data_IF_351408465332
#
_entry.id   IF_351408465332
#
_cell.length_a   1.000
_cell.length_b   1.000
_cell.length_c   1.000
_cell.angle_alpha   90.00
_cell.angle_beta   90.00
_cell.angle_gamma   90.00
#
_symmetry.space_group_name_H-M   'P 1'
#
loop_
_entity.id
_entity.type
_entity.pdbx_description
1 polymer ?
#
# COMPACT_ATOMS: atom_id res chain seq x y z
N UNK A 1 25.11 18.59 6.37
CA UNK A 1 25.13 17.97 4.69
C UNK A 1 23.53 17.49 4.05
N UNK A 2 22.82 17.79 2.85
CA UNK A 2 21.71 17.55 2.49
C UNK A 2 21.51 16.01 1.96
N UNK A 3 20.77 15.55 1.72
CA UNK A 3 19.92 14.53 0.97
C UNK A 3 18.40 14.97 0.48
N UNK A 4 17.76 14.14 -0.53
CA UNK A 4 16.51 14.50 -1.17
C UNK A 4 15.26 13.38 -0.86
N UNK A 5 14.31 13.65 -0.62
CA UNK A 5 13.81 12.31 -0.89
C UNK A 5 12.20 13.58 -0.73
N UNK A 6 11.54 12.25 -1.44
CA UNK A 6 9.88 12.49 -1.49
C UNK A 6 9.06 12.68 0.11
N UNK A 7 8.40 13.44 0.24
CA UNK A 7 7.94 13.45 1.22
C UNK A 7 6.60 12.43 1.89
N UNK A 8 5.58 11.39 0.93
CA UNK A 8 5.52 10.55 0.73
C UNK A 8 5.90 9.04 1.26
N UNK A 9 7.76 9.42 1.05
CA UNK A 9 8.57 8.18 0.61
C UNK A 9 9.21 8.50 2.17
N UNK A 10 9.28 9.43 2.45
CA UNK A 10 9.78 9.89 4.45
C UNK A 10 8.64 9.58 5.08
N UNK A 11 7.93 9.76 4.89
CA UNK A 11 6.41 8.94 5.34
C UNK A 11 6.17 7.91 6.05
N UNK A 12 6.11 7.05 4.92
CA UNK A 12 6.50 5.25 4.27
C UNK A 12 7.46 4.63 5.06
N UNK A 13 8.85 5.47 5.32
CA UNK A 13 9.91 5.17 5.52
C UNK A 13 9.93 4.94 7.84
N UNK A 14 8.99 6.26 8.36
CA UNK A 14 8.89 6.48 9.52
C UNK A 14 7.36 5.43 9.59
N UNK A 15 6.50 5.03 8.89
CA UNK A 15 5.51 4.14 9.32
C UNK A 15 6.15 3.18 9.65
N UNK A 16 6.39 2.53 8.57
CA UNK A 16 7.27 0.74 8.86
C UNK A 16 8.14 0.39 9.84
N UNK A 17 8.65 1.89 10.15
CA UNK A 17 9.72 1.76 11.74
C UNK A 17 8.80 2.00 13.05
N UNK A 18 8.47 2.72 12.85
CA UNK A 18 7.87 3.50 14.34
C UNK A 18 7.21 2.57 15.40
N UNK A 19 6.42 1.49 14.92
CA UNK A 19 6.52 0.24 15.87
C UNK A 19 7.11 -0.58 16.31
N UNK A 20 8.81 -0.61 16.15
CA UNK A 20 9.44 -1.00 16.59
C UNK A 20 10.04 -0.38 17.39
N UNK A 21 10.09 1.08 18.06
CA UNK A 21 10.89 1.84 18.88
C UNK A 21 11.08 1.44 19.97
N UNK A 22 12.25 1.40 20.39
CA UNK A 22 12.27 1.09 22.19
C UNK A 22 11.67 2.00 22.95
N UNK A 23 11.60 1.25 24.18
CA UNK A 23 11.17 2.33 25.62
C UNK A 23 11.92 3.89 25.96
N UNK A 24 11.44 4.85 26.42
CA UNK A 24 12.08 6.13 26.83
C UNK A 24 13.29 5.65 28.10
N UNK A 25 13.46 4.53 28.26
CA UNK A 25 14.60 4.21 29.42
C UNK A 25 15.78 3.52 28.99
N UNK A 26 15.68 3.63 27.47
CA UNK A 26 16.80 3.19 26.31
C UNK A 26 17.05 4.51 25.31
N UNK A 27 17.62 5.00 25.65
CA UNK A 27 18.10 6.30 25.07
C UNK A 27 17.99 6.47 23.33
N UNK A 28 19.29 5.54 23.02
CA UNK A 28 19.70 4.68 21.72
C UNK A 28 18.51 3.84 21.03
N UNK A 29 17.83 3.44 21.86
CA UNK A 29 16.48 2.58 20.92
C UNK A 29 15.36 3.49 20.95
N UNK A 30 15.03 5.12 21.07
CA UNK A 30 13.78 5.65 22.04
C UNK A 30 14.05 6.57 20.56
N UNK A 31 14.21 6.22 19.62
CA UNK A 31 13.75 7.15 18.46
C UNK A 31 14.11 6.07 17.09
N UNK A 32 13.52 6.86 15.66
CA UNK A 32 14.22 5.72 14.56
C UNK A 32 15.43 6.67 14.20
N UNK A 33 16.52 6.21 13.82
CA UNK A 33 17.82 6.39 13.37
C UNK A 33 17.78 6.14 11.91
N UNK A 34 18.09 7.52 11.15
CA UNK A 34 17.38 8.50 9.90
C UNK A 34 19.00 7.91 9.16
N UNK A 35 19.65 7.03 8.27
CA UNK A 35 20.73 7.03 7.49
C UNK A 35 20.73 7.50 5.86
N UNK A 36 21.67 7.72 5.16
CA UNK A 36 21.96 7.84 4.16
C UNK A 36 23.15 7.36 3.58
N UNK A 37 23.55 6.51 2.52
CA UNK A 37 24.51 6.23 1.58
C UNK A 37 24.69 6.33 0.46
N UNK A 38 25.10 6.14 -0.64
CA UNK A 38 25.63 6.71 -1.89
C UNK A 38 24.17 6.38 -2.31
N UNK A 39 23.19 5.94 -2.23
CA UNK A 39 22.22 4.89 -2.98
C UNK A 39 20.88 4.67 -2.46
N UNK A 40 20.97 4.80 -0.64
CA UNK A 40 19.90 5.01 -0.39
C UNK A 40 19.71 5.29 1.12
N UNK A 41 18.44 5.81 1.16
CA UNK A 41 17.95 6.62 2.90
C UNK A 41 17.52 5.11 3.39
N UNK A 42 18.25 5.04 5.10
CA UNK A 42 17.17 4.21 5.81
C UNK A 42 16.64 5.15 7.15
N UNK A 43 15.47 4.10 7.21
CA UNK A 43 14.90 4.30 8.28
C UNK A 43 14.80 2.66 9.08
N UNK A 44 15.24 2.97 10.79
CA UNK A 44 15.73 1.63 11.23
C UNK A 44 15.76 2.17 12.89
N UNK A 45 14.59 1.32 13.51
CA UNK A 45 14.11 1.63 14.85
C UNK A 45 14.50 0.06 15.34
N UNK A 46 14.76 -0.22 16.61
CA UNK A 46 14.68 -1.16 17.05
C UNK A 46 13.94 -1.24 19.00
N UNK A 47 13.21 -2.06 19.34
CA UNK A 47 13.11 -2.29 21.22
C UNK A 47 13.83 -3.58 21.69
N UNK A 48 14.77 -4.02 21.38
CA UNK A 48 15.34 -4.92 21.46
C UNK A 48 14.82 -6.95 21.27
N UNK A 49 13.91 -6.19 20.92
CA UNK A 49 12.86 -7.49 21.27
C UNK A 49 12.82 -7.56 19.24
N UNK A 50 12.53 -6.33 18.54
CA UNK A 50 12.22 -6.62 17.45
C UNK A 50 13.14 -5.46 16.68
N UNK A 51 13.56 -5.72 15.56
CA UNK A 51 14.06 -4.76 14.68
C UNK A 51 13.33 -4.45 13.30
N UNK A 52 13.35 -3.10 12.48
CA UNK A 52 12.74 -2.56 11.54
C UNK A 52 13.70 -2.17 11.06
N UNK A 53 14.16 -2.24 9.38
CA UNK A 53 14.45 -1.45 8.52
C UNK A 53 14.21 -1.24 7.41
N UNK A 54 13.64 0.05 7.24
CA UNK A 54 12.97 0.42 5.79
C UNK A 54 14.26 1.26 4.86
N UNK A 55 13.95 1.45 3.18
CA UNK A 55 15.13 2.01 2.45
C UNK A 55 14.27 2.66 1.54
N UNK A 56 14.93 3.60 1.27
CA UNK A 56 14.50 4.24 -0.26
C UNK A 56 15.51 4.65 -0.74
N UNK A 57 15.54 4.88 -2.72
CA UNK A 57 16.53 5.20 -3.24
C UNK A 57 16.48 6.70 -2.78
N UNK A 58 17.20 7.50 -2.54
CA UNK A 58 17.30 9.04 -2.67
C UNK A 58 18.36 9.28 -4.12
N UNK A 59 18.39 10.90 -3.68
CA UNK A 59 19.37 11.47 -4.87
C UNK A 59 20.13 12.46 -4.20
N UNK A 60 20.93 12.78 -4.47
CA UNK A 60 22.08 14.16 -3.56
C UNK A 60 22.61 14.02 -2.53
N UNK A 61 23.53 12.89 -2.31
CA UNK A 61 24.43 12.85 -1.97
C UNK A 61 26.00 12.70 -2.46
N UNK A 62 26.87 13.67 -2.32
CA UNK A 62 28.27 13.83 -2.74
C UNK A 62 29.25 12.44 -1.95
N UNK A 63 28.93 11.38 -1.22
CA UNK A 63 30.10 10.51 -1.01
C UNK A 63 30.15 10.25 0.89
N UNK A 64 29.53 11.15 1.01
CA UNK A 64 29.71 11.11 2.96
C UNK A 64 28.46 10.67 3.28
N UNK A 65 28.15 9.74 4.31
CA UNK A 65 27.26 8.94 5.07
C UNK A 65 26.52 10.34 5.87
N UNK A 66 25.26 10.39 5.82
CA UNK A 66 24.39 10.93 6.97
C UNK A 66 24.20 9.64 8.14
N UNK A 67 23.93 10.07 9.48
CA UNK A 67 23.19 9.52 10.57
C UNK A 67 22.93 10.02 11.54
N UNK A 68 21.71 10.47 11.80
CA UNK A 68 20.86 11.11 12.77
C UNK A 68 19.83 10.00 13.15
N UNK A 69 19.90 10.13 14.90
CA UNK A 69 18.77 9.52 15.39
C UNK A 69 17.64 10.59 16.21
N UNK A 70 16.51 10.54 15.66
CA UNK A 70 15.16 11.01 15.77
C UNK A 70 14.93 10.85 16.47
N UNK A 71 14.49 11.17 17.79
CA UNK A 71 13.82 11.07 19.28
C UNK A 71 12.00 10.39 18.71
N UNK A 72 11.67 9.35 19.56
CA UNK A 72 10.25 9.19 19.31
C UNK A 72 9.51 10.49 19.63
N UNK A 73 9.49 10.78 20.53
CA UNK A 73 8.72 12.38 20.84
C UNK A 73 8.09 13.15 19.62
N UNK A 74 8.92 13.26 18.57
CA UNK A 74 9.44 14.45 17.89
C UNK A 74 8.84 13.51 16.39
N UNK A 75 8.62 11.91 16.80
CA UNK A 75 8.21 11.17 15.69
C UNK A 75 6.58 11.78 15.43
N UNK A 76 5.52 12.05 16.20
CA UNK A 76 4.37 12.39 15.63
C UNK A 76 4.14 13.68 14.83
N UNK A 77 5.16 14.77 15.31
CA UNK A 77 5.06 16.06 14.91
C UNK A 77 5.77 15.95 13.39
N UNK A 78 6.59 15.19 12.92
CA UNK A 78 7.24 14.74 12.05
C UNK A 78 6.28 14.50 10.89
N UNK A 79 5.40 13.50 11.72
CA UNK A 79 4.50 12.83 10.36
C UNK A 79 3.01 13.76 10.28
N UNK A 80 2.89 14.40 11.24
CA UNK A 80 1.71 15.65 10.79
C UNK A 80 2.53 16.63 10.09
N UNK A 81 3.92 16.51 9.82
CA UNK A 81 4.38 18.32 9.26
C UNK A 81 4.49 17.27 7.97
N UNK A 82 4.84 15.79 7.54
CA UNK A 82 4.75 15.41 6.09
C UNK A 82 3.33 15.27 5.80
N UNK A 83 2.81 15.03 6.30
CA UNK A 83 1.21 15.06 5.95
C UNK A 83 0.53 16.14 5.32
N UNK A 84 1.27 17.37 5.92
CA UNK A 84 0.94 18.92 4.92
C UNK A 84 1.73 19.32 3.99
N UNK A 85 2.59 17.96 2.99
CA UNK A 85 3.32 18.11 1.77
C UNK A 85 2.19 16.81 1.04
N UNK A 86 2.67 17.84 -0.54
CA UNK A 86 1.93 16.86 -1.81
C UNK A 86 2.83 15.93 -2.09
N UNK A 87 2.34 14.48 -1.77
CA UNK A 87 3.08 13.08 -1.46
C UNK A 87 4.43 13.40 -2.45
N UNK A 88 4.15 13.66 -3.75
CA UNK A 88 5.39 13.91 -4.76
C UNK A 88 6.43 15.09 -4.44
N UNK A 89 6.94 15.50 -3.42
CA UNK A 89 6.88 17.06 -3.58
C UNK A 89 8.32 16.66 -2.95
N UNK A 90 9.89 16.97 -3.25
CA UNK A 90 10.98 16.53 -2.39
C UNK A 90 11.08 17.30 -1.06
N UNK A 91 11.26 16.54 -0.19
CA UNK A 91 12.04 16.76 1.23
C UNK A 91 13.52 16.87 1.43
N UNK A 92 14.29 18.26 1.95
CA UNK A 92 15.36 18.23 1.74
C UNK A 92 15.56 18.18 2.99
N UNK A 93 16.81 16.98 3.61
CA UNK A 93 16.71 16.97 4.43
C UNK A 93 18.18 16.83 5.39
N UNK A 94 19.01 18.04 5.99
CA UNK A 94 20.30 18.40 6.22
C UNK A 94 20.62 17.80 8.12
N UNK A 95 21.38 17.99 8.36
CA UNK A 95 22.15 17.64 9.37
C UNK A 95 22.83 19.24 9.54
N UNK A 96 22.66 19.54 10.65
CA UNK A 96 22.91 21.08 11.50
C UNK A 96 23.15 21.20 12.90
N UNK A 97 24.02 20.78 13.03
CA UNK A 97 24.57 20.28 14.34
C UNK A 97 23.71 19.22 15.34
N UNK A 98 22.96 19.73 16.41
CA UNK A 98 22.31 19.21 17.27
C UNK A 98 20.96 19.05 16.64
N UNK A 99 20.53 19.42 15.34
CA UNK A 99 19.38 19.36 14.68
C UNK A 99 19.27 18.79 13.45
N UNK A 100 18.83 18.12 13.30
CA UNK A 100 17.96 17.60 11.71
C UNK A 100 17.18 18.55 11.26
N UNK A 101 16.85 19.28 10.13
CA UNK A 101 16.07 20.10 9.37
C UNK A 101 15.49 19.61 7.81
N UNK A 102 13.95 19.16 8.30
CA UNK A 102 13.62 19.04 6.81
C UNK A 102 13.03 20.26 6.37
N UNK A 103 13.19 20.45 5.08
CA UNK A 103 12.63 21.71 3.97
C UNK A 103 11.74 21.20 2.91
N UNK A 104 11.06 21.90 3.30
CA UNK A 104 10.12 21.60 1.53
C UNK A 104 9.08 22.52 1.60
N UNK A 105 8.24 22.52 0.37
CA UNK A 105 7.70 23.88 -0.28
C UNK A 105 6.99 24.70 0.70
N UNK A 106 5.76 23.39 2.15
CA UNK A 106 4.75 24.15 2.68
C UNK A 106 5.39 24.63 4.02
N UNK A 107 6.51 24.19 3.85
CA UNK A 107 7.37 25.22 5.48
C UNK A 107 8.80 24.31 5.64
N UNK A 108 9.19 24.66 6.92
CA UNK A 108 10.50 23.98 7.76
C UNK A 108 10.22 23.28 8.65
N UNK A 109 10.88 22.04 9.15
CA UNK A 109 10.44 21.45 10.06
C UNK A 109 11.96 21.08 10.90
N UNK A 110 12.34 21.75 12.09
CA UNK A 110 13.47 21.15 12.73
C UNK A 110 13.59 20.40 13.97
N UNK A 111 14.15 19.56 14.01
CA UNK A 111 14.16 18.60 15.00
C UNK A 111 15.47 18.22 15.82
N UNK A 112 15.43 18.62 17.37
CA UNK A 112 16.46 18.26 18.35
C UNK A 112 17.11 17.07 17.97
N UNK A 113 18.23 16.51 18.08
CA UNK A 113 19.15 15.22 17.72
C UNK A 113 20.35 14.82 18.53
N UNK A 114 20.85 14.16 19.53
CA UNK A 114 22.38 14.19 20.23
C UNK A 114 22.95 13.62 18.87
N UNK A 115 24.12 14.14 18.23
CA UNK A 115 24.47 14.06 17.16
C UNK A 115 25.78 12.54 18.03
N UNK A 116 26.20 12.94 19.26
CA UNK A 116 27.31 11.81 19.35
C UNK A 116 26.45 9.95 20.05
N UNK A 117 25.23 10.26 19.40
CA UNK A 117 24.32 8.87 20.10
C UNK A 117 25.15 7.81 19.11
N UNK A 118 25.54 7.11 19.77
CA UNK A 118 25.78 5.24 19.43
C UNK A 118 25.02 4.73 19.25
N UNK A 119 24.72 4.61 18.40
CA UNK A 119 23.57 3.81 17.24
C UNK A 119 24.35 2.05 17.33
N UNK A 120 23.21 0.89 17.92
CA UNK A 120 23.70 -0.15 17.58
C UNK A 120 23.72 -0.75 15.80
N UNK A 121 24.69 -1.55 15.96
CA UNK A 121 25.10 -2.15 14.62
C UNK A 121 24.26 -3.34 14.21
N UNK A 122 22.38 -2.59 13.58
CA UNK A 122 21.58 -2.87 12.96
C UNK A 122 22.12 -3.61 11.40
N UNK A 123 22.96 -3.34 11.15
CA UNK A 123 23.26 -4.52 9.52
C UNK A 123 24.04 -5.40 9.73
N UNK A 124 24.61 -5.42 11.12
CA UNK A 124 25.68 -6.94 11.94
C UNK A 124 24.60 -7.61 12.13
N UNK A 125 23.53 -7.06 13.25
CA UNK A 125 22.31 -7.66 13.50
C UNK A 125 21.75 -8.39 12.56
N UNK A 126 20.82 -7.83 11.55
CA UNK A 126 20.05 -7.86 9.89
C UNK A 126 20.95 -8.96 9.36
N UNK A 127 22.07 -8.69 9.14
CA UNK A 127 23.10 -9.84 8.38
C UNK A 127 23.26 -11.24 8.72
N UNK A 128 23.46 -11.45 10.60
CA UNK A 128 23.25 -12.11 11.03
C UNK A 128 22.31 -12.86 11.20
N UNK A 129 20.99 -12.27 11.40
CA UNK A 129 19.59 -13.00 11.09
C UNK A 129 19.83 -13.91 9.74
N UNK A 130 19.75 -12.74 8.48
CA UNK A 130 19.85 -13.24 7.29
C UNK A 130 20.96 -15.07 6.96
N UNK A 131 22.13 -14.49 7.71
CA UNK A 131 23.09 -15.99 7.39
C UNK A 131 22.88 -17.26 8.29
N UNK A 132 21.90 -17.04 8.58
CA UNK A 132 21.74 -18.20 10.21
C UNK A 132 20.98 -19.46 9.13
N UNK A 133 21.61 -20.20 9.49
CA UNK A 133 21.69 -22.31 8.72
C UNK A 133 20.50 -22.45 9.77
N UNK A 134 19.22 -23.11 8.78
CA UNK A 134 18.74 -23.71 9.23
C UNK A 134 19.01 -24.91 9.87
N UNK A 135 19.96 -25.44 10.89
CA UNK A 135 20.41 -26.67 10.99
C UNK A 135 19.71 -27.57 11.90
N UNK A 136 18.20 -27.27 11.93
CA UNK A 136 17.06 -27.84 12.49
C UNK A 136 15.88 -27.90 11.78
N UNK A 137 15.51 -29.22 10.62
CA UNK A 137 14.54 -29.84 10.10
C UNK A 137 13.34 -29.44 11.31
N UNK A 138 12.18 -28.95 11.28
CA UNK A 138 10.93 -28.71 12.37
C UNK A 138 10.79 -27.37 13.02
N UNK A 139 11.61 -26.11 12.80
CA UNK A 139 11.78 -25.54 14.15
C UNK A 139 10.57 -24.56 14.19
N UNK A 140 10.35 -24.53 15.32
CA UNK A 140 8.69 -23.94 15.60
C UNK A 140 9.04 -23.02 16.85
N UNK A 141 9.09 -21.91 16.56
CA UNK A 141 9.53 -20.52 17.56
C UNK A 141 8.20 -19.87 18.08
N UNK A 142 8.11 -19.76 19.07
CA UNK A 142 7.11 -19.42 19.99
C UNK A 142 7.32 -17.15 19.95
N UNK A 143 5.78 -16.97 18.96
CA UNK A 143 6.18 -15.52 18.55
C UNK A 143 5.13 -14.84 19.50
N UNK A 144 5.24 -13.67 20.24
CA UNK A 144 4.88 -12.78 20.82
C UNK A 144 3.78 -12.44 19.28
N UNK A 145 2.36 -12.61 19.92
CA UNK A 145 1.47 -12.22 18.54
C UNK A 145 1.26 -10.44 18.39
N UNK A 146 1.80 -10.15 19.73
CA UNK A 146 1.52 -8.60 20.11
C UNK A 146 2.72 -7.65 19.19
N UNK A 147 3.95 -8.63 19.08
CA UNK A 147 5.21 -8.54 18.24
C UNK A 147 5.28 -8.52 16.93
N UNK A 148 4.44 -9.36 16.52
CA UNK A 148 4.36 -9.52 15.06
C UNK A 148 3.36 -8.95 14.79
N UNK A 149 2.40 -8.56 15.28
CA UNK A 149 1.09 -7.25 14.63
C UNK A 149 2.05 -6.08 14.36
N UNK A 150 3.51 -5.57 14.94
CA UNK A 150 3.93 -4.43 14.58
C UNK A 150 4.65 -4.43 13.39
N UNK A 151 4.54 -5.69 12.36
CA UNK A 151 5.12 -5.69 11.03
C UNK A 151 4.04 -5.50 10.28
N UNK A 152 2.83 -5.17 10.66
CA UNK A 152 1.61 -4.96 9.38
C UNK A 152 1.73 -3.50 8.98
N UNK A 153 2.39 -2.71 9.45
CA UNK A 153 2.60 -1.55 8.63
C UNK A 153 4.29 -2.02 7.38
N UNK A 154 5.03 -3.35 7.64
CA UNK A 154 6.30 -3.32 6.61
C UNK A 154 5.79 -3.40 5.59
N UNK A 155 4.60 -4.44 4.71
CA UNK A 155 3.72 -4.36 3.51
C UNK A 155 3.09 -4.94 3.36
N UNK A 156 2.37 -4.67 2.49
CA UNK A 156 0.95 -5.72 1.98
C UNK A 156 1.02 -6.97 1.99
N UNK A 157 1.89 -8.05 1.96
CA UNK A 157 2.75 -8.94 1.70
C UNK A 157 3.98 -9.34 2.11
N UNK A 158 4.14 -10.14 3.32
CA UNK A 158 5.54 -10.30 4.01
C UNK A 158 6.09 -11.81 4.07
N UNK A 159 7.19 -12.11 3.79
CA UNK A 159 7.68 -13.13 3.51
C UNK A 159 8.76 -13.47 5.10
N UNK A 160 7.69 -14.42 5.38
CA UNK A 160 8.42 -14.42 7.01
C UNK A 160 9.43 -16.16 6.94
N UNK A 161 10.70 -16.39 7.08
CA UNK A 161 11.52 -17.16 7.41
C UNK A 161 12.08 -17.49 8.68
N UNK A 162 11.43 -18.91 8.98
CA UNK A 162 11.91 -19.25 10.33
C UNK A 162 12.93 -19.33 10.63
N UNK A 163 14.01 -19.33 11.20
CA UNK A 163 15.32 -19.93 11.06
C UNK A 163 15.94 -21.22 11.52
N UNK A 164 15.42 -20.97 13.13
CA UNK A 164 15.52 -22.20 13.95
C UNK A 164 14.91 -22.04 15.34
N UNK A 165 15.07 -22.87 15.47
CA UNK A 165 13.90 -22.47 17.49
C UNK A 165 15.04 -21.86 18.22
N UNK A 166 14.51 -21.34 19.24
CA UNK A 166 15.25 -19.84 20.00
C UNK A 166 16.01 -18.66 19.29
N UNK A 167 15.98 -18.76 17.68
CA UNK A 167 16.86 -17.86 16.70
C UNK A 167 15.67 -16.44 16.54
N UNK A 168 15.70 -15.38 16.01
CA UNK A 168 14.76 -14.59 15.43
C UNK A 168 14.43 -14.73 14.20
N UNK A 169 13.19 -15.29 13.96
CA UNK A 169 11.98 -15.26 12.40
C UNK A 169 12.87 -13.91 12.02
N UNK A 170 13.00 -13.84 10.74
CA UNK A 170 13.37 -13.08 9.57
C UNK A 170 11.98 -12.69 8.81
N UNK A 171 11.42 -11.87 8.89
CA UNK A 171 10.13 -11.05 8.08
C UNK A 171 10.99 -9.62 6.85
N UNK A 172 10.66 -10.12 5.73
CA UNK A 172 10.64 -9.45 4.59
C UNK A 172 10.00 -8.97 3.91
N UNK A 173 9.89 -7.57 3.30
CA UNK A 173 8.81 -6.78 2.52
C UNK A 173 9.83 -6.41 1.10
N UNK A 174 9.38 -5.55 0.40
CA UNK A 174 10.17 -4.69 -1.03
C UNK A 174 11.08 -4.01 -0.49
N UNK A 175 10.64 -3.22 0.29
CA UNK A 175 11.65 -2.78 0.82
C UNK A 175 12.36 -2.17 2.22
N UNK A 176 11.66 -3.73 3.13
CA UNK A 176 11.69 -3.58 4.38
C UNK A 176 12.54 -4.51 4.83
N UNK A 177 13.76 -4.94 5.74
CA UNK A 177 14.05 -6.04 6.68
C UNK A 177 14.21 -6.39 8.17
N UNK A 178 13.68 -6.94 8.51
CA UNK A 178 13.07 -6.81 10.14
C UNK A 178 13.42 -7.98 10.74
N UNK A 179 13.17 -8.40 12.02
CA UNK A 179 13.60 -9.61 12.50
C UNK A 179 12.88 -9.21 14.23
N UNK A 180 12.36 -10.86 14.56
CA UNK A 180 11.95 -10.61 15.94
C UNK A 180 12.50 -11.65 16.37
N UNK A 181 12.77 -11.69 17.32
CA UNK A 181 12.96 -12.64 18.79
C UNK A 181 12.22 -13.46 19.40
N UNK A 182 12.01 -14.70 19.47
CA UNK A 182 11.17 -15.81 19.59
C UNK A 182 11.29 -15.16 21.59
N UNK A 183 9.93 -15.25 21.87
CA UNK A 183 9.19 -15.02 23.40
C UNK A 183 9.68 -16.34 24.07
N UNK A 184 10.61 -16.24 25.65
CA UNK A 184 10.90 -16.69 26.20
C UNK A 184 9.78 -16.89 27.46
N UNK A 185 9.33 -17.98 27.99
CA UNK A 185 8.40 -18.29 28.08
C UNK A 185 8.78 -18.46 30.08
N UNK A 186 9.78 -18.28 29.72
CA UNK A 186 10.33 -18.54 31.50
C UNK A 186 10.40 -17.52 32.23
N UNK A 187 9.58 -15.82 32.12
CA UNK A 187 9.03 -14.85 32.95
C UNK A 187 7.82 -15.05 33.03
N UNK A 188 6.41 -16.10 32.66
CA UNK A 188 5.47 -15.23 32.89
C UNK A 188 4.24 -16.27 34.17
N UNK A 189 5.34 -17.40 35.35
CA UNK A 189 5.09 -18.09 35.89
C UNK A 189 3.93 -18.95 35.41
N UNK A 190 3.17 -19.03 34.20
CA UNK A 190 2.41 -19.82 33.75
C UNK A 190 3.53 -21.34 33.37
N UNK A 191 3.54 -22.35 34.34
CA UNK A 191 4.04 -23.38 33.67
C UNK A 191 3.13 -24.29 32.98
N UNK A 192 2.05 -24.13 32.48
CA UNK A 192 1.45 -24.93 31.73
C UNK A 192 1.33 -25.03 30.40
N UNK A 193 2.57 -24.77 29.48
CA UNK A 193 2.76 -25.24 27.91
C UNK A 193 4.09 -25.01 27.61
N UNK A 194 4.82 -25.78 28.82
CA UNK A 194 6.63 -26.02 28.11
C UNK A 194 6.19 -26.47 26.60
N UNK A 195 6.89 -25.93 25.86
CA UNK A 195 7.88 -26.00 24.28
C UNK A 195 6.44 -27.29 24.01
N UNK A 196 5.78 -26.77 23.26
CA UNK A 196 4.82 -28.20 22.51
C UNK A 196 5.91 -28.34 21.56
N UNK A 197 6.59 -29.41 21.31
CA UNK A 197 7.30 -29.72 20.44
C UNK A 197 5.95 -29.87 18.85
N UNK A 198 6.25 -30.03 18.08
CA UNK A 198 5.77 -29.88 16.92
C UNK A 198 4.63 -31.25 16.61
N UNK A 199 5.51 -32.78 17.50
CA UNK A 199 5.21 -34.00 17.57
C UNK A 199 3.88 -34.00 18.85
N UNK A 200 4.25 -32.98 19.29
CA UNK A 200 3.47 -32.78 20.79
C UNK A 200 1.83 -32.54 20.41
N UNK A 201 1.73 -31.51 19.42
CA UNK A 201 0.83 -30.23 18.95
C UNK A 201 0.23 -31.23 17.74
N UNK A 202 0.92 -32.25 17.42
CA UNK A 202 0.50 -33.12 16.57
C UNK A 202 -0.42 -34.24 17.09
N UNK A 203 0.39 -34.68 17.85
CA UNK A 203 -0.56 -36.07 19.24
C UNK A 203 -1.62 -35.10 19.75
N UNK A 204 -1.49 -34.23 20.53
CA UNK A 204 -2.75 -33.52 21.22
C UNK A 204 -4.34 -33.35 20.07
N UNK A 205 -3.93 -32.69 18.79
CA UNK A 205 -4.34 -32.68 17.98
C UNK A 205 -5.18 -33.52 17.02
N UNK A 206 -4.36 -34.94 16.91
CA UNK A 206 -4.55 -36.19 16.30
C UNK A 206 -6.00 -36.41 15.96
N UNK A 207 -6.61 -36.48 17.60
CA UNK A 207 -8.06 -36.96 17.04
C UNK A 207 -8.79 -36.08 16.14
N UNK A 208 -8.88 -35.06 16.56
CA UNK A 208 -9.32 -33.87 15.81
C UNK A 208 -8.81 -33.85 14.41
N UNK A 209 -7.95 -33.83 13.99
CA UNK A 209 -7.67 -33.65 12.50
C UNK A 209 -7.99 -35.09 12.00
N UNK A 210 -7.86 -36.05 12.46
CA UNK A 210 -7.81 -37.78 11.90
C UNK A 210 -9.55 -37.71 11.91
N UNK A 211 -10.28 -37.14 12.09
CA UNK A 211 -12.01 -37.00 11.39
C UNK A 211 -12.16 -36.47 10.10
N UNK A 212 -11.20 -35.91 9.37
CA UNK A 212 -10.80 -35.62 8.15
C UNK A 212 -10.12 -36.58 7.36
N UNK A 213 -10.50 -36.81 6.00
CA UNK A 213 -9.59 -37.25 5.52
C UNK A 213 -8.30 -36.48 4.54
N UNK A 214 -7.15 -36.67 4.99
CA UNK A 214 -5.95 -35.36 4.31
C UNK A 214 -6.89 -35.59 2.96
N UNK A 215 -6.86 -34.01 2.85
CA UNK A 215 -7.78 -33.80 1.45
C UNK A 215 -6.39 -32.21 1.44
N UNK A 216 -6.06 -32.66 -0.05
CA UNK A 216 -5.39 -31.14 -0.51
C UNK A 216 -6.44 -30.05 -0.06
N UNK A 217 -5.71 -28.99 0.20
CA UNK A 217 -6.71 -27.64 0.16
C UNK A 217 -7.07 -27.79 -1.11
N UNK A 218 -8.51 -27.09 -1.19
CA UNK A 218 -9.03 -27.54 -2.65
C UNK A 218 -8.06 -26.46 -3.68
N UNK A 219 -7.78 -26.53 -4.37
CA UNK A 219 -7.36 -26.06 -5.66
C UNK A 219 -7.99 -24.91 -5.85
N UNK A 220 -8.01 -23.59 -4.89
CA UNK A 220 -9.27 -23.05 -5.29
C UNK A 220 -10.37 -23.15 -3.93
N UNK A 221 -10.44 -22.25 -2.83
CA UNK A 221 -11.45 -22.05 -2.71
C UNK A 221 -12.49 -21.40 -3.98
N UNK A 222 -13.69 -22.22 -3.90
CA UNK A 222 -14.63 -22.12 -4.69
C UNK A 222 -14.66 -20.33 -5.01
N UNK A 223 -13.51 -19.68 -5.63
CA UNK A 223 -13.91 -18.28 -6.24
C UNK A 223 -15.20 -18.12 -6.34
N UNK A 224 -15.72 -17.23 -4.72
CA UNK A 224 -17.37 -16.61 -4.68
C UNK A 224 -18.00 -16.99 -5.97
N UNK A 225 -18.63 -17.23 -5.73
CA UNK A 225 -19.62 -17.79 -7.10
C UNK A 225 -19.62 -16.56 -8.18
N UNK A 226 -18.86 -16.70 -9.77
CA UNK A 226 -18.58 -16.14 -10.50
C UNK A 226 -19.75 -14.55 -10.39
N UNK A 227 -18.59 -13.26 -9.96
CA UNK A 227 -19.19 -12.56 -9.68
C UNK A 227 -20.30 -12.14 -10.81
N UNK A 228 -21.93 -11.83 -9.98
CA UNK A 228 -22.67 -11.85 -11.14
C UNK A 228 -21.89 -10.37 -12.42
N UNK A 229 -21.89 -10.77 -13.40
CA UNK A 229 -21.37 -9.76 -14.65
C UNK A 229 -21.04 -8.05 -14.41
N UNK A 230 -21.61 -7.55 -13.22
CA UNK A 230 -21.74 -6.05 -12.89
C UNK A 230 -20.63 -5.85 -11.49
N UNK A 231 -20.72 -6.55 -10.92
CA UNK A 231 -19.86 -6.48 -9.58
C UNK A 231 -18.98 -5.83 -10.60
N UNK A 232 -18.62 -4.90 -9.48
CA UNK A 232 -17.46 -3.76 -9.67
C UNK A 232 -16.09 -4.13 -8.69
N UNK A 233 -15.00 -4.69 -9.63
CA UNK A 233 -13.61 -5.03 -8.97
C UNK A 233 -13.03 -3.66 -7.67
N UNK A 234 -12.90 -4.36 -6.37
CA UNK A 234 -12.06 -3.04 -6.18
C UNK A 234 -10.47 -2.79 -5.83
N UNK A 235 -10.22 -4.29 -6.65
CA UNK A 235 -8.45 -4.20 -6.92
C UNK A 235 -8.08 -3.33 -8.29
N UNK A 236 -6.95 -2.64 -7.70
CA UNK A 236 -6.52 -1.96 -8.59
C UNK A 236 -6.04 -2.50 -10.03
N UNK A 237 -5.25 -3.36 -9.82
CA UNK A 237 -4.70 -4.39 -10.69
C UNK A 237 -5.60 -4.89 -11.66
N UNK A 238 -6.80 -5.29 -11.46
CA UNK A 238 -7.94 -5.82 -12.22
C UNK A 238 -8.83 -4.91 -12.62
N UNK A 239 -8.94 -3.05 -12.41
CA UNK A 239 -9.51 -2.61 -12.59
C UNK A 239 -8.41 -1.45 -13.68
N UNK A 240 -7.30 -1.74 -13.68
CA UNK A 240 -6.57 -1.24 -14.96
C UNK A 240 -6.27 -2.06 -15.90
N UNK A 241 -6.75 -3.45 -15.85
CA UNK A 241 -6.89 -4.75 -16.65
C UNK A 241 -7.94 -4.35 -17.60
N UNK A 242 -8.88 -4.40 -16.89
CA UNK A 242 -10.52 -3.73 -17.66
C UNK A 242 -10.10 -3.02 -17.94
N UNK A 243 -9.99 -1.48 -17.64
CA UNK A 243 -9.69 -0.58 -18.79
C UNK A 243 -8.83 -0.77 -19.72
N UNK A 244 -7.78 -1.29 -19.94
CA UNK A 244 -7.17 -1.78 -20.81
C UNK A 244 -7.75 -2.64 -22.31
N UNK A 245 -8.43 -3.53 -21.67
CA UNK A 245 -9.36 -4.53 -22.09
C UNK A 245 -10.12 -3.82 -23.14
N UNK A 246 -10.60 -2.45 -22.52
CA UNK A 246 -12.13 -1.83 -23.12
C UNK A 246 -11.49 -0.96 -23.93
N UNK A 247 -10.55 -0.64 -23.81
CA UNK A 247 -9.69 0.25 -24.83
C UNK A 247 -9.67 -0.91 -25.81
N UNK A 248 -8.87 -1.74 -25.96
CA UNK A 248 -8.47 -2.60 -26.96
C UNK A 248 -10.04 -2.99 -27.51
N UNK A 249 -10.93 -3.27 -26.95
CA UNK A 249 -12.63 -3.93 -27.32
C UNK A 249 -13.05 -2.97 -28.20
N UNK A 250 -12.99 -1.12 -27.30
CA UNK A 250 -13.41 -0.39 -28.28
C UNK A 250 -13.30 0.16 -29.26
N UNK A 251 -11.70 -0.34 -29.58
CA UNK A 251 -10.91 0.57 -30.62
C UNK A 251 -10.64 -0.34 -31.66
N UNK A 252 -10.82 -1.78 -31.80
CA UNK A 252 -11.17 -3.31 -32.34
C UNK A 252 -12.72 -2.97 -32.77
N UNK A 253 -13.70 -2.62 -31.74
CA UNK A 253 -15.02 -2.44 -32.14
C UNK A 253 -15.23 -1.43 -33.05
N UNK A 254 -14.74 -0.58 -33.14
CA UNK A 254 -14.19 1.43 -33.94
C UNK A 254 -13.66 0.37 -35.63
N UNK A 255 -12.84 -0.39 -35.28
CA UNK A 255 -12.53 -1.12 -37.08
C UNK A 255 -13.40 -1.86 -37.41
N UNK A 256 -14.16 -2.69 -37.09
CA UNK A 256 -15.44 -3.67 -37.23
C UNK A 256 -16.21 -3.50 -37.48
N UNK A 257 -16.82 -2.24 -37.17
CA UNK A 257 -18.04 -1.63 -37.25
C UNK A 257 -18.28 -0.69 -38.19
N UNK A 258 -19.00 -1.23 -39.42
CA UNK A 258 -19.70 -1.11 -40.62
C UNK A 258 -20.82 -0.06 -40.02
N UNK A 259 -21.16 0.33 -38.56
CA UNK A 259 -22.18 0.77 -38.54
C UNK A 259 -22.21 2.22 -38.38
N UNK A 260 -23.77 2.56 -38.00
CA UNK A 260 -23.69 3.97 -37.98
C UNK A 260 -22.96 4.60 -37.24
N UNK A 261 -23.11 6.54 -37.79
CA UNK A 261 -21.81 7.26 -36.78
C UNK A 261 -22.49 7.55 -35.20
N UNK A 262 -23.38 6.53 -34.77
CA UNK A 262 -23.88 6.86 -33.34
C UNK A 262 -22.79 5.67 -32.69
N UNK A 263 -23.04 4.25 -33.16
CA UNK A 263 -22.32 3.50 -32.18
C UNK A 263 -20.93 3.63 -32.79
N UNK A 264 -19.93 3.98 -33.69
CA UNK A 264 -18.99 4.49 -33.98
C UNK A 264 -18.64 5.93 -32.85
N UNK A 265 -19.30 6.41 -32.86
CA UNK A 265 -19.23 8.17 -31.61
C UNK A 265 -18.92 7.05 -30.29
N UNK A 266 -20.49 6.00 -29.40
CA UNK A 266 -20.34 5.69 -28.47
C UNK A 266 -18.93 4.61 -27.74
N UNK A 267 -18.51 4.06 -29.00
CA UNK A 267 -16.96 3.10 -28.89
C UNK A 267 -15.77 4.28 -28.80
N UNK A 268 -15.77 5.74 -29.67
CA UNK A 268 -14.53 6.21 -29.80
C UNK A 268 -14.51 7.12 -28.16
N UNK A 269 -15.82 7.29 -27.64
CA UNK A 269 -15.72 7.60 -26.31
C UNK A 269 -15.71 6.62 -25.10
N UNK A 270 -16.22 5.64 -25.01
CA UNK A 270 -15.46 4.97 -24.06
C UNK A 270 -14.54 4.61 -24.17
N UNK A 271 -13.66 4.44 -25.40
CA UNK A 271 -12.54 4.21 -25.45
C UNK A 271 -11.58 5.02 -25.17
N UNK A 272 -11.23 6.14 -25.59
CA UNK A 272 -11.18 7.12 -24.60
C UNK A 272 -11.13 7.77 -23.18
N UNK A 273 -12.00 7.60 -22.67
CA UNK A 273 -12.40 7.99 -21.30
C UNK A 273 -11.66 6.46 -20.57
N UNK A 274 -11.97 4.88 -20.79
CA UNK A 274 -11.04 4.24 -20.22
C UNK A 274 -9.85 4.27 -20.45
N UNK A 275 -8.78 4.45 -21.48
CA UNK A 275 -7.70 5.01 -21.71
C UNK A 275 -7.40 5.94 -21.11
N UNK A 276 -7.92 7.30 -20.41
CA UNK A 276 -7.41 8.69 -19.71
C UNK A 276 -7.95 7.32 -18.39
N UNK A 277 -8.71 7.33 -17.87
CA UNK A 277 -9.18 6.48 -16.72
C UNK A 277 -7.75 5.70 -16.26
N UNK A 278 -7.08 4.77 -17.00
CA UNK A 278 -5.84 4.11 -17.23
C UNK A 278 -4.75 4.67 -16.91
N UNK A 279 -4.62 5.51 -17.65
CA UNK A 279 -2.90 6.50 -17.10
C UNK A 279 -3.16 7.20 -16.24
N UNK A 280 -4.41 7.37 -15.66
CA UNK A 280 -4.83 8.71 -14.40
C UNK A 280 -4.73 7.50 -12.98
N UNK A 281 -5.16 6.05 -13.55
CA UNK A 281 -5.02 5.38 -12.13
C UNK A 281 -3.65 4.56 -11.99
N UNK A 282 -2.97 5.03 -13.31
CA UNK A 282 -1.37 4.11 -13.73
C UNK A 282 -0.63 5.40 -12.90
N UNK A 283 -0.64 6.75 -13.53
CA UNK A 283 -0.41 7.93 -12.69
C UNK A 283 -0.46 7.49 -11.21
N UNK A 284 -1.60 7.71 -10.74
CA UNK A 284 -1.89 7.73 -9.13
C UNK A 284 -1.09 6.57 -8.47
N UNK A 285 -1.39 5.37 -9.30
CA UNK A 285 -1.25 4.27 -8.21
C UNK A 285 0.43 4.07 -8.03
N UNK A 286 0.82 5.00 -9.20
CA UNK A 286 2.99 4.98 -8.75
C UNK A 286 2.80 5.84 -8.15
N UNK A 287 2.02 6.89 -7.92
CA UNK A 287 2.37 8.48 -7.49
C UNK A 287 1.61 7.70 -5.47
N UNK A 288 0.89 7.33 -5.24
CA UNK A 288 0.20 6.79 -3.91
C UNK A 288 -0.18 5.09 -3.88
N UNK A 289 0.09 4.26 -3.79
CA UNK A 289 -0.65 2.75 -4.17
C UNK A 289 -1.86 3.07 -3.43
N UNK A 290 -1.68 3.64 -1.97
CA UNK A 290 -2.73 3.43 -1.22
C UNK A 290 -3.98 3.96 -1.04
N UNK A 291 -3.84 5.40 -1.51
CA UNK A 291 -5.00 6.60 -2.46
C UNK A 291 -5.12 5.78 -3.36
N UNK A 292 -4.49 5.25 -4.38
CA UNK A 292 -5.20 4.36 -5.32
C UNK A 292 -6.33 3.16 -5.44
N UNK A 293 -5.69 2.40 -4.28
CA UNK A 293 -6.22 1.59 -4.02
C UNK A 293 -8.06 2.14 -2.81
N UNK A 294 -7.72 2.86 -2.24
CA UNK A 294 -8.89 3.59 -1.74
C UNK A 294 -9.96 3.89 -2.65
N UNK A 295 -9.41 4.86 -3.39
CA UNK A 295 -10.23 5.93 -5.17
C UNK A 295 -10.90 4.27 -5.13
N UNK A 296 -9.96 3.73 -5.94
CA UNK A 296 -10.90 2.42 -6.28
C UNK A 296 -11.52 1.44 -5.60
N UNK A 297 -11.26 1.53 -4.21
CA UNK A 297 -12.66 0.71 -3.80
C UNK A 297 -14.19 1.24 -3.53
N UNK A 298 -13.96 3.21 -3.48
CA UNK A 298 -15.00 3.80 -3.16
C UNK A 298 -15.75 3.94 -4.45
N UNK A 299 -14.80 3.80 -5.72
CA UNK A 299 -16.11 3.87 -6.84
C UNK A 299 -16.34 2.62 -7.36
N UNK A 300 -16.20 1.84 -6.70
CA UNK A 300 -16.74 0.36 -6.99
C UNK A 300 -17.81 0.29 -6.35
N UNK A 301 -17.80 0.85 -4.74
CA UNK A 301 -19.01 1.00 -4.30
C UNK A 301 -19.91 1.83 -4.63
N UNK A 302 -19.75 3.21 -5.19
CA UNK A 302 -20.20 4.15 -5.81
C UNK A 302 -21.12 3.27 -6.79
N UNK A 303 -20.66 2.60 -7.80
CA UNK A 303 -20.84 2.13 -8.68
C UNK A 303 -21.77 0.53 -9.01
N UNK A 304 -21.20 -0.13 -7.70
CA UNK A 304 -22.38 -1.09 -7.15
C UNK A 304 -23.82 -0.67 -6.28
N UNK A 305 -23.86 1.07 -5.94
CA UNK A 305 -25.08 0.90 -5.12
C UNK A 305 -25.94 1.25 -6.32
N UNK A 306 -25.52 1.40 -7.47
CA UNK A 306 -26.37 2.30 -8.75
C UNK A 306 -26.92 3.17 -8.90
N UNK A 307 -26.50 4.28 -7.96
CA UNK A 307 -26.84 5.66 -7.78
C UNK A 307 -25.82 6.70 -8.69
N UNK A 308 -25.11 6.21 -9.76
CA UNK A 308 -23.92 6.79 -9.84
C UNK A 308 -23.98 8.11 -10.42
N UNK A 309 -25.81 8.70 -10.84
CA UNK A 309 -26.30 9.99 -11.24
C UNK A 309 -26.50 11.01 -10.52
N UNK A 310 -26.55 10.68 -8.87
CA UNK A 310 -26.72 11.08 -7.98
C UNK A 310 -25.27 11.77 -7.10
N UNK A 311 -24.12 10.90 -7.44
CA UNK A 311 -22.82 11.08 -7.07
C UNK A 311 -22.53 11.93 -8.23
N UNK A 312 -22.66 11.68 -9.53
CA UNK A 312 -22.23 12.86 -10.48
C UNK A 312 -22.60 13.92 -10.31
N UNK A 313 -23.87 13.89 -9.96
CA UNK A 313 -24.69 15.05 -9.91
C UNK A 313 -24.06 16.33 -8.43
N UNK A 314 -23.94 15.46 -7.19
CA UNK A 314 -23.22 16.21 -6.28
C UNK A 314 -21.84 17.01 -6.95
N UNK A 315 -20.88 15.82 -7.16
CA UNK A 315 -19.58 16.37 -7.63
C UNK A 315 -19.63 17.43 -8.50
N UNK A 316 -20.46 17.52 -9.49
CA UNK A 316 -20.87 18.66 -10.13
C UNK A 316 -21.18 20.07 -9.49
N UNK A 317 -21.84 19.73 -8.75
CA UNK A 317 -21.89 21.07 -8.22
C UNK A 317 -20.94 21.71 -7.18
N UNK A 318 -20.64 20.25 -6.46
CA UNK A 318 -19.40 20.80 -5.60
C UNK A 318 -17.77 21.02 -5.99
N UNK A 319 -18.20 20.97 -7.69
CA UNK A 319 -17.19 21.40 -8.66
C UNK A 319 -16.90 23.01 -9.10
N UNK A 320 -18.59 23.53 -8.66
CA UNK A 320 -18.96 24.66 -9.03
C UNK A 320 -19.63 24.82 -10.33
N UNK A 321 -20.06 23.37 -11.10
CA UNK A 321 -20.86 23.50 -12.00
C UNK A 321 -22.18 23.37 -11.94
N UNK A 322 -23.27 23.95 -13.19
CA UNK A 322 -24.60 23.78 -12.85
C UNK A 322 -25.10 22.20 -13.87
N UNK A 323 -25.29 21.24 -12.95
CA UNK A 323 -26.03 20.09 -13.77
C UNK A 323 -27.57 20.58 -14.10
N UNK A 324 -28.40 21.04 -13.30
CA UNK A 324 -29.73 21.39 -13.85
C UNK A 324 -29.49 22.22 -15.14
N UNK A 325 -28.96 22.62 -15.62
CA UNK A 325 -28.78 23.38 -16.64
C UNK A 325 -28.02 22.16 -17.83
N UNK A 326 -26.96 21.61 -17.27
CA UNK A 326 -26.63 20.17 -18.53
C UNK A 326 -27.83 19.13 -18.97
N UNK A 327 -28.88 19.27 -17.65
CA UNK A 327 -30.17 18.09 -17.45
C UNK A 327 -30.98 18.91 -18.73
N UNK A 328 -31.31 20.00 -18.45
CA UNK A 328 -31.98 20.81 -19.42
C UNK A 328 -31.71 21.07 -21.15
N UNK A 329 -30.18 20.79 -21.20
CA UNK A 329 -29.78 21.28 -22.38
C UNK A 329 -29.79 19.41 -23.24
N UNK A 330 -29.81 18.70 -22.22
CA UNK A 330 -29.84 17.32 -22.78
C UNK A 330 -31.20 17.05 -23.12
N UNK A 331 -32.12 17.18 -21.90
CA UNK A 331 -33.58 17.63 -22.47
C UNK A 331 -33.79 18.23 -23.66
N UNK A 332 -33.58 18.75 -23.93
CA UNK A 332 -34.08 20.24 -25.04
C UNK A 332 -33.25 19.47 -26.57
N UNK A 333 -32.63 18.60 -26.36
CA UNK A 333 -31.85 17.80 -27.26
C UNK A 333 -32.25 16.70 -27.48
N UNK A 334 -33.07 15.92 -26.91
CA UNK A 334 -33.86 14.82 -26.98
C UNK A 334 -35.12 14.90 -27.36
N UNK A 335 -35.75 16.26 -27.11
CA UNK A 335 -37.09 16.59 -27.44
C UNK A 335 -36.96 17.10 -29.27
N UNK A 336 -35.71 17.46 -29.70
CA UNK A 336 -35.64 18.11 -30.66
C UNK A 336 -35.39 16.88 -31.81
N UNK A 337 -34.39 15.77 -31.27
CA UNK A 337 -34.10 14.61 -31.91
C UNK A 337 -35.54 13.84 -31.97
N UNK A 338 -36.22 13.20 -31.16
CA UNK A 338 -37.79 12.62 -30.69
C UNK A 338 -38.88 13.67 -32.21
N UNK A 339 -38.77 15.01 -32.28
CA UNK A 339 -39.87 15.75 -33.38
C UNK A 339 -39.10 15.64 -34.84
N UNK A 340 -37.56 15.34 -34.94
CA UNK A 340 -36.99 14.89 -36.66
C UNK A 340 -37.20 13.82 -36.77
N UNK A 341 -37.42 12.70 -35.84
CA UNK A 341 -37.59 11.24 -36.43
C UNK A 341 -38.99 10.58 -36.87
N UNK A 342 -39.84 11.89 -36.11
CA UNK A 342 -41.13 11.89 -36.47
C UNK A 342 -41.99 12.23 -37.91
N UNK A 343 -40.52 13.00 -38.64
CA UNK A 343 -41.40 13.64 -39.93
C UNK A 343 -40.56 12.67 -40.84
N UNK A 344 -40.13 11.75 -41.34
CA UNK A 344 -40.45 10.78 -42.28
C UNK A 344 -41.39 10.37 -42.96
N UNK A 345 -41.60 10.63 -44.81
CA UNK A 345 -43.23 10.44 -45.53
C UNK A 345 -42.69 8.43 -45.48
N UNK A 346 -43.71 7.84 -45.13
CA UNK A 346 -44.49 6.84 -45.33
C UNK A 346 -43.90 6.20 -46.54
N UNK A 347 -43.30 5.73 -47.17
CA UNK A 347 -42.68 4.41 -48.31
C UNK A 347 -44.14 4.38 -48.61
N UNK A 348 -45.18 4.85 -49.65
CA UNK A 348 -46.40 3.72 -50.09
C UNK A 348 -45.43 2.70 -50.25
N UNK A 349 -46.33 1.60 -50.76
CA UNK A 349 -45.78 0.71 -51.06
C UNK A 349 -46.23 0.06 -52.41
N UNK A 350 -45.21 0.12 -53.22
CA UNK A 350 -45.74 -0.16 -55.19
C UNK A 350 -45.90 -1.66 -55.07
N UNK A 351 -47.34 -1.86 -55.66
CA UNK A 351 -48.23 -3.27 -56.38
C UNK A 351 -47.22 -3.59 -56.81
#
# INVERSE_FOLDING_TARGET
>A
MPFTINAHQLGRLIDRTRAHVGGEFTEVLYGIRLEADANYVYAVASDRYTVGAARYRHTGLDGEPFARTLPARSLHALREWISTQTGHEPVTVTAAGDRVRFTAAHGDLGIAVSPDLAFFDWRGILRGVLEQTSASDGAFPVLDSGLLRRFGDADDLVRVRVTADRRAVLVVGEDFLGAQMPAYIRRRGIETSGHAALDQVHADWQHTLSAGAAAAIPDGIPAAPDRTRYEVTKAVTETAGDLLQQTLRSTHAMLESAASGEAFAAHAAVGATAWRAYRYLDALHTADPRLAATIVAETAEELDSGEIGEFAWEAAEKAGHDPDAWNAAFEARLAKARTDTGGRPGHEPAA
#
